data_IF_761414307594
#
_entry.id   IF_761414307594
#
_cell.length_a   1.000
_cell.length_b   1.000
_cell.length_c   1.000
_cell.angle_alpha   90.00
_cell.angle_beta   90.00
_cell.angle_gamma   90.00
#
_symmetry.space_group_name_H-M   'P 1'
#
loop_
_entity.id
_entity.type
_entity.pdbx_description
1 polymer ?
#
# COMPACT_ATOMS: atom_id res chain seq x y z
N UNK A 1 7.28 -11.44 14.15
CA UNK A 1 7.99 -9.90 14.47
C UNK A 1 7.56 -8.68 13.48
N UNK A 2 7.21 -8.17 13.83
CA UNK A 2 7.54 -6.64 12.27
C UNK A 2 8.34 -6.01 12.00
N UNK A 3 8.91 -6.07 10.76
CA UNK A 3 10.02 -6.02 10.03
C UNK A 3 10.29 -4.14 10.58
N UNK A 4 11.13 -3.91 10.94
CA UNK A 4 11.76 -2.66 11.53
C UNK A 4 11.23 -1.16 10.01
N UNK A 5 11.54 -1.37 9.35
CA UNK A 5 11.56 -0.90 7.92
C UNK A 5 9.31 -0.05 8.24
N UNK A 6 8.74 -0.89 8.52
CA UNK A 6 7.14 -0.79 8.55
C UNK A 6 6.99 0.69 10.26
N UNK A 7 7.84 0.32 10.39
CA UNK A 7 8.05 1.02 11.72
C UNK A 7 7.72 2.86 12.42
N UNK A 8 7.98 3.36 10.91
CA UNK A 8 8.17 4.95 10.51
C UNK A 8 7.31 5.12 9.60
N UNK A 9 6.72 6.55 9.99
CA UNK A 9 5.94 7.80 8.98
C UNK A 9 6.88 8.04 7.40
N UNK A 10 6.59 7.80 6.68
CA UNK A 10 7.28 8.14 5.19
C UNK A 10 5.91 8.36 4.16
N UNK A 11 6.48 9.28 3.45
CA UNK A 11 5.79 9.73 2.10
C UNK A 11 6.62 8.83 1.00
N UNK A 12 5.81 8.35 0.27
CA UNK A 12 6.13 7.05 -0.85
C UNK A 12 5.29 7.25 -1.99
N UNK A 13 6.39 7.56 -3.39
CA UNK A 13 5.78 7.67 -4.49
C UNK A 13 5.78 6.37 -5.38
N UNK A 14 4.71 5.60 -5.77
CA UNK A 14 4.29 4.49 -6.18
C UNK A 14 4.07 4.61 -7.77
N UNK A 15 4.24 3.42 -8.14
CA UNK A 15 3.22 3.31 -9.79
C UNK A 15 2.64 2.21 -9.64
N UNK A 16 1.11 2.54 -9.76
CA UNK A 16 0.68 1.08 -9.95
C UNK A 16 -0.32 1.28 -10.98
N UNK A 17 -0.18 -0.12 -11.93
CA UNK A 17 0.02 -0.17 -12.99
C UNK A 17 0.62 1.21 -13.66
N UNK A 18 1.34 1.25 -13.66
CA UNK A 18 1.66 2.64 -14.75
C UNK A 18 1.36 4.12 -14.11
N UNK A 19 0.25 4.29 -13.48
CA UNK A 19 -0.49 5.43 -12.85
C UNK A 19 0.87 6.30 -11.63
N UNK A 20 1.14 7.14 -11.95
CA UNK A 20 1.67 8.09 -10.15
C UNK A 20 0.73 8.34 -9.09
N UNK A 21 1.24 7.79 -8.16
CA UNK A 21 0.37 7.36 -6.67
C UNK A 21 1.86 7.77 -5.47
N UNK A 22 0.76 9.33 -5.01
CA UNK A 22 1.98 9.16 -4.03
C UNK A 22 0.70 8.53 -2.08
N UNK A 23 1.84 8.19 -1.63
CA UNK A 23 0.84 7.64 -0.34
C UNK A 23 1.86 8.02 0.66
N UNK A 24 0.66 8.88 1.67
CA UNK A 24 1.35 9.07 2.79
C UNK A 24 1.16 7.42 4.09
N UNK A 25 2.47 6.99 4.41
CA UNK A 25 2.46 5.82 4.99
C UNK A 25 2.31 6.55 6.36
N UNK A 26 1.39 6.07 7.51
CA UNK A 26 1.61 5.98 8.81
C UNK A 26 1.36 5.15 9.77
N UNK A 27 2.39 4.60 10.52
CA UNK A 27 2.61 3.49 11.36
C UNK A 27 1.76 4.54 12.42
N UNK A 28 0.98 4.10 13.15
CA UNK A 28 0.85 4.38 13.77
C UNK A 28 1.37 3.63 15.27
N UNK A 29 1.89 3.52 15.95
CA UNK A 29 2.63 2.77 16.78
C UNK A 29 2.39 3.53 18.46
N UNK A 30 0.93 3.46 19.29
CA UNK A 30 1.10 4.17 20.91
C UNK A 30 2.55 3.65 21.34
N UNK A 31 3.50 4.98 21.19
CA UNK A 31 4.78 4.75 22.10
C UNK A 31 4.69 4.66 23.44
N UNK A 32 3.12 4.67 24.10
CA UNK A 32 3.14 4.42 25.79
C UNK A 32 1.40 3.99 25.37
N UNK A 33 1.09 2.52 25.39
CA UNK A 33 0.04 1.81 25.97
C UNK A 33 0.66 1.05 27.34
N UNK A 34 0.09 2.15 28.44
CA UNK A 34 0.44 1.25 29.73
C UNK A 34 0.07 0.18 29.97
N UNK A 35 -0.66 -0.75 29.10
CA UNK A 35 -1.31 -1.95 29.71
C UNK A 35 -0.59 -3.12 28.35
N UNK A 36 0.22 -3.00 27.52
CA UNK A 36 1.49 -3.77 27.13
C UNK A 36 0.93 -4.29 25.80
N UNK A 37 -0.25 -3.65 25.02
CA UNK A 37 -1.13 -3.89 23.84
C UNK A 37 -0.40 -3.40 22.72
N UNK A 38 -0.02 -4.21 21.67
CA UNK A 38 0.44 -3.86 20.39
C UNK A 38 -0.42 -2.50 20.17
N UNK A 39 0.28 -1.78 18.71
CA UNK A 39 -0.68 -0.92 18.01
C UNK A 39 -1.86 -1.51 17.14
N UNK A 40 -2.63 -1.34 16.69
CA UNK A 40 -3.70 -1.55 16.25
C UNK A 40 -3.68 -1.61 15.00
N UNK A 41 -3.14 -0.47 14.44
CA UNK A 41 -3.58 0.13 12.30
C UNK A 41 -2.16 0.90 12.82
N UNK A 42 -2.18 0.16 10.85
CA UNK A 42 -1.24 1.23 10.23
C UNK A 42 -2.48 1.72 9.36
N UNK A 43 -1.85 3.14 8.72
CA UNK A 43 -2.92 3.77 7.56
C UNK A 43 -1.93 4.37 6.30
N UNK A 44 -2.74 4.20 5.59
CA UNK A 44 -2.40 4.42 4.15
C UNK A 44 -3.31 5.56 3.78
N UNK A 45 -2.81 6.79 2.99
CA UNK A 45 -3.06 7.57 2.27
C UNK A 45 -2.97 7.58 0.95
N UNK A 46 -3.82 7.03 -0.40
CA UNK A 46 -3.55 7.36 -1.61
C UNK A 46 -3.89 8.06 -1.75
N UNK A 47 -2.92 9.67 -2.78
CA UNK A 47 -3.26 10.37 -3.46
C UNK A 47 -3.05 10.36 -4.92
N UNK A 48 -3.72 10.73 -5.93
CA UNK A 48 -3.66 10.21 -7.33
C UNK A 48 -4.61 11.26 -8.26
N UNK A 49 -4.13 11.83 -9.14
CA UNK A 49 -5.18 12.26 -10.11
C UNK A 49 -5.91 10.77 -10.78
N UNK A 50 -5.37 9.88 -10.87
CA UNK A 50 -5.87 8.18 -11.61
C UNK A 50 -6.89 7.99 -11.10
N UNK A 51 -8.21 8.04 -11.50
CA UNK A 51 -9.31 7.58 -11.53
C UNK A 51 -9.89 6.37 -11.14
N UNK A 52 -9.00 5.36 -11.35
CA UNK A 52 -8.27 3.91 -11.09
C UNK A 52 -8.23 3.69 -9.60
N UNK A 53 -7.39 4.91 -8.96
CA UNK A 53 -7.24 4.46 -7.58
C UNK A 53 -8.53 5.43 -6.86
N UNK A 54 -8.35 6.04 -7.04
CA UNK A 54 -9.52 7.08 -6.33
C UNK A 54 -10.60 7.93 -7.47
N UNK A 55 -11.65 7.43 -7.32
CA UNK A 55 -12.81 8.45 -8.03
C UNK A 55 -12.95 10.00 -7.36
N UNK A 56 -12.22 10.44 -6.80
CA UNK A 56 -12.25 11.25 -5.70
C UNK A 56 -10.57 12.05 -5.96
N UNK A 57 -9.99 11.47 -5.63
CA UNK A 57 -8.28 11.28 -6.03
C UNK A 57 -7.49 11.47 -4.48
N UNK A 58 -8.49 10.61 -3.59
CA UNK A 58 -7.52 10.37 -2.33
C UNK A 58 -8.43 8.99 -2.55
N UNK A 59 -7.96 8.09 -0.97
CA UNK A 59 -8.30 6.37 -0.79
C UNK A 59 -7.52 6.68 0.10
N UNK A 60 -8.25 6.20 1.41
CA UNK A 60 -7.69 5.77 3.07
C UNK A 60 -8.26 4.12 2.53
N UNK A 61 -6.44 3.68 3.52
CA UNK A 61 -6.82 2.43 3.50
C UNK A 61 -5.97 2.01 4.96
N UNK A 62 -7.09 1.29 5.72
CA UNK A 62 -6.33 0.78 7.41
C UNK A 62 -6.09 -0.70 6.88
N UNK A 63 -4.87 -1.20 7.58
CA UNK A 63 -4.55 -2.60 7.74
C UNK A 63 -3.90 -2.82 9.34
N UNK A 64 -4.60 -4.17 10.12
CA UNK A 64 -4.03 -4.09 11.07
C UNK A 64 -2.27 -4.32 11.55
N UNK A 65 -1.69 -3.55 12.22
CA UNK A 65 0.09 -4.19 12.52
C UNK A 65 0.22 -5.47 12.81
N UNK A 66 -0.72 -6.29 12.95
CA UNK A 66 -0.42 -7.50 13.28
C UNK A 66 -0.39 -8.28 11.97
N UNK A 67 -0.94 -8.08 10.73
CA UNK A 67 -0.41 -8.44 9.35
C UNK A 67 0.36 -8.34 8.45
N UNK A 68 1.34 -7.50 9.22
CA UNK A 68 2.97 -6.89 8.83
C UNK A 68 3.81 -8.03 9.32
N UNK A 69 3.44 -8.44 10.34
CA UNK A 69 4.59 -9.75 11.24
C UNK A 69 4.52 -10.66 10.36
N UNK A 70 4.30 -11.21 9.38
CA UNK A 70 4.24 -11.98 8.42
C UNK A 70 4.10 -11.57 6.71
N UNK A 71 4.32 -10.15 6.36
CA UNK A 71 4.54 -10.11 4.64
C UNK A 71 5.68 -10.45 4.49
N UNK A 72 5.51 -10.91 2.99
CA UNK A 72 6.57 -11.35 2.41
C UNK A 72 7.32 -9.81 2.04
N UNK A 73 6.84 -8.80 1.55
CA UNK A 73 7.18 -7.25 1.40
C UNK A 73 8.40 -7.46 1.75
N UNK A 74 9.28 -6.70 0.77
CA UNK A 74 10.99 -5.99 1.15
C UNK A 74 11.33 -4.87 1.39
N UNK A 75 10.04 -4.04 0.72
CA UNK A 75 9.94 -2.50 1.36
C UNK A 75 8.47 -1.79 1.67
N UNK A 76 8.89 -0.93 1.98
CA UNK A 76 7.13 -0.08 1.68
C UNK A 76 6.34 -0.03 0.60
N UNK A 77 7.37 0.75 -0.44
CA UNK A 77 7.25 0.97 -1.67
C UNK A 77 6.47 -0.63 -2.25
N UNK A 78 6.90 -1.66 -2.40
CA UNK A 78 6.55 -2.77 -2.35
C UNK A 78 4.99 -3.20 -1.98
N UNK A 79 4.76 -2.93 -0.44
CA UNK A 79 3.59 -3.17 0.24
C UNK A 79 2.07 -1.76 -0.42
N UNK A 80 2.79 -0.74 -0.81
CA UNK A 80 1.94 0.61 -1.04
C UNK A 80 1.53 0.30 -2.63
N UNK A 81 2.06 -0.31 -3.70
CA UNK A 81 2.24 -1.06 -4.62
C UNK A 81 1.01 -2.11 -5.01
N UNK A 82 1.56 -3.11 -3.94
CA UNK A 82 0.60 -4.10 -3.91
C UNK A 82 -0.62 -3.62 -3.53
N UNK A 83 -1.06 -2.85 -2.85
CA UNK A 83 -2.35 -2.60 -1.78
C UNK A 83 -3.03 -1.68 -2.68
N UNK A 84 -2.34 -0.40 -3.45
CA UNK A 84 -2.87 0.22 -4.83
C UNK A 84 -3.62 -0.31 -5.57
N UNK A 85 -2.48 -1.83 -6.23
CA UNK A 85 -2.82 -2.50 -7.29
C UNK A 85 -4.83 -3.28 -6.80
N UNK A 86 -4.62 -3.67 -5.62
CA UNK A 86 -5.71 -3.90 -4.73
C UNK A 86 -7.19 -3.24 -5.19
N UNK A 87 -6.54 -2.01 -4.58
CA UNK A 87 -7.34 -0.50 -4.73
C UNK A 87 -8.12 -0.40 -6.01
N UNK A 88 -6.77 -0.74 -6.94
CA UNK A 88 -7.74 0.01 -8.68
C UNK A 88 -8.29 -1.24 -9.02
N UNK A 89 -8.06 -2.25 -8.72
CA UNK A 89 -8.92 -3.83 -9.40
C UNK A 89 -10.38 -3.66 -8.36
N UNK A 90 -10.63 -3.72 -7.24
CA UNK A 90 -11.87 -2.83 -6.31
C UNK A 90 -12.54 -1.92 -7.03
N UNK A 91 -12.17 -0.94 -7.41
CA UNK A 91 -12.72 0.45 -8.21
C UNK A 91 -12.80 -0.39 -9.61
N UNK A 92 -12.92 -1.94 -10.05
CA UNK A 92 -12.99 -2.07 -11.57
C UNK A 92 -12.24 -2.04 -12.56
N UNK A 93 -10.95 -1.69 -12.13
CA UNK A 93 -10.26 -1.53 -12.78
C UNK A 93 -9.59 -2.64 -13.49
N UNK A 94 -9.08 -3.45 -14.49
CA UNK A 94 -8.83 -4.76 -14.96
C UNK A 94 -7.39 -4.19 -15.60
N UNK A 95 -6.30 -4.82 -15.32
CA UNK A 95 -4.78 -4.30 -15.80
C UNK A 95 -5.18 -5.07 -17.61
N UNK A 96 -4.13 -4.44 -18.37
CA UNK A 96 -3.92 -5.16 -19.52
C UNK A 96 -3.16 -6.24 -18.88
N UNK A 97 -3.85 -7.23 -19.78
CA UNK A 97 -3.12 -8.90 -20.17
C UNK A 97 -1.44 -8.51 -20.36
N UNK A 98 -0.22 -8.97 -19.11
CA UNK A 98 0.49 -8.92 -19.64
C UNK A 98 0.84 -9.06 -20.79
N UNK A 99 1.70 -8.21 -21.88
CA UNK A 99 1.62 -8.80 -23.34
C UNK A 99 2.39 -9.88 -23.37
N UNK A 100 1.55 -11.24 -23.33
CA UNK A 100 2.41 -12.54 -24.04
C UNK A 100 3.41 -12.04 -25.44
N UNK A 101 4.60 -11.83 -25.05
CA UNK A 101 5.64 -11.69 -25.80
C UNK A 101 5.51 -12.98 -26.74
N UNK A 102 5.12 -12.49 -28.06
CA UNK A 102 4.64 -13.54 -29.13
C UNK A 102 6.07 -13.48 -29.44
N UNK A 103 6.93 -14.81 -28.82
CA UNK A 103 7.82 -15.73 -29.46
C UNK A 103 8.06 -15.76 -30.92
N UNK A 104 8.44 -14.93 -32.22
CA UNK A 104 8.51 -14.93 -33.04
C UNK A 104 9.97 -15.42 -33.62
N UNK A 105 10.67 -16.69 -33.07
CA UNK A 105 11.61 -17.41 -33.69
C UNK A 105 11.03 -19.00 -33.35
#
# INVERSE_FOLDING_TARGET
MIPEIFKENLNVNVRVFGFEVNVDYCYHWPSISSDGKEPLAVHFEFRSDSKIISSTGYKSHFLFSSSLKYCEYTSIEELCTAIGEHLARENGYEPPEPEQQLSLF
#
